data_IF_613764901938
#
_entry.id   IF_613764901938
#
_cell.length_a   1.000
_cell.length_b   1.000
_cell.length_c   1.000
_cell.angle_alpha   90.00
_cell.angle_beta   90.00
_cell.angle_gamma   90.00
#
_symmetry.space_group_name_H-M   'P 1'
#
loop_
_entity.id
_entity.type
_entity.pdbx_description
1 polymer ?
#
# COMPACT_ATOMS: atom_id res chain seq x y z
N UNK A 1 26.24 22.76 -41.35
CA UNK A 1 25.90 23.39 -40.21
C UNK A 1 24.05 24.06 -40.28
N UNK A 2 23.57 23.49 -39.59
CA UNK A 2 21.93 23.88 -39.11
C UNK A 2 22.17 24.07 -37.72
N UNK A 3 21.54 25.10 -37.37
CA UNK A 3 21.82 26.20 -36.58
C UNK A 3 20.91 25.81 -35.83
N UNK A 4 21.80 24.96 -34.30
CA UNK A 4 20.89 24.47 -33.45
C UNK A 4 20.33 25.50 -32.08
N UNK A 5 19.99 26.24 -32.83
CA UNK A 5 19.13 27.28 -32.16
C UNK A 5 17.85 27.47 -31.63
N UNK A 6 17.08 26.45 -32.17
CA UNK A 6 15.30 27.01 -32.10
C UNK A 6 14.88 25.42 -30.77
N UNK A 7 16.08 25.49 -29.78
CA UNK A 7 15.14 24.24 -28.73
C UNK A 7 13.72 25.74 -27.89
N UNK A 8 12.86 25.66 -28.15
CA UNK A 8 11.87 26.78 -27.05
C UNK A 8 11.93 26.85 -25.37
N UNK A 9 13.07 25.95 -25.00
CA UNK A 9 13.30 25.66 -23.65
C UNK A 9 14.33 26.43 -23.36
N UNK A 10 15.30 27.38 -24.46
CA UNK A 10 16.19 27.54 -23.65
C UNK A 10 16.79 29.07 -22.55
N UNK A 11 15.53 29.38 -22.14
CA UNK A 11 15.83 30.89 -21.81
C UNK A 11 14.23 30.54 -20.54
N UNK A 12 13.35 29.67 -20.59
CA UNK A 12 12.05 29.96 -19.57
C UNK A 12 12.70 29.32 -18.59
N UNK A 13 12.60 29.43 -17.55
CA UNK A 13 12.54 28.82 -16.15
C UNK A 13 11.91 26.99 -16.25
N UNK A 14 13.33 26.09 -16.03
CA UNK A 14 12.87 24.77 -16.67
C UNK A 14 11.81 24.28 -16.30
N UNK A 15 10.80 24.51 -15.08
CA UNK A 15 10.13 24.17 -14.39
C UNK A 15 8.62 24.66 -15.35
N UNK A 16 8.80 25.59 -16.36
CA UNK A 16 7.99 26.25 -17.09
C UNK A 16 7.60 25.64 -18.59
N UNK A 17 8.48 24.74 -19.38
CA UNK A 17 8.06 24.32 -20.27
C UNK A 17 7.35 23.05 -20.48
N UNK A 18 5.76 23.84 -20.81
CA UNK A 18 4.79 22.98 -21.03
C UNK A 18 4.54 21.34 -21.32
N UNK A 19 5.86 20.93 -21.83
CA UNK A 19 5.91 19.36 -22.92
C UNK A 19 6.47 18.77 -21.51
N UNK A 20 6.90 19.55 -20.25
CA UNK A 20 7.36 18.36 -18.75
C UNK A 20 6.42 17.63 -18.36
N UNK A 21 5.10 18.62 -18.02
CA UNK A 21 3.81 18.46 -17.07
C UNK A 21 3.18 18.38 -18.01
N UNK A 22 3.19 17.49 -18.36
CA UNK A 22 1.68 16.46 -19.32
C UNK A 22 0.71 16.49 -18.18
N UNK A 23 -0.71 16.31 -18.73
CA UNK A 23 -1.71 16.41 -17.32
C UNK A 23 -1.25 14.93 -16.49
N UNK A 24 -1.11 13.81 -17.48
CA UNK A 24 -0.51 12.06 -16.80
C UNK A 24 0.10 12.41 -15.43
N UNK A 25 1.02 13.41 -16.28
CA UNK A 25 2.37 13.41 -14.74
C UNK A 25 1.36 13.45 -13.51
N UNK A 26 0.97 14.82 -13.80
CA UNK A 26 0.37 15.56 -12.66
C UNK A 26 -0.29 14.66 -12.13
N UNK A 27 -1.66 14.04 -12.33
CA UNK A 27 -2.59 13.11 -11.85
C UNK A 27 -1.66 12.45 -11.23
N UNK A 28 -0.68 11.42 -11.92
CA UNK A 28 0.17 10.64 -10.83
C UNK A 28 0.83 11.24 -9.76
N UNK A 29 1.14 12.52 -9.98
CA UNK A 29 1.64 13.13 -9.06
C UNK A 29 0.90 12.89 -7.76
N UNK A 30 -0.88 13.28 -8.26
CA UNK A 30 -1.35 14.01 -7.21
C UNK A 30 -2.07 12.67 -6.28
N UNK A 31 -2.00 11.54 -7.15
CA UNK A 31 -2.40 9.88 -6.88
C UNK A 31 -1.18 9.56 -5.92
N UNK A 32 0.13 9.60 -5.98
CA UNK A 32 1.14 9.55 -5.19
C UNK A 32 1.16 10.03 -3.84
N UNK A 33 0.56 11.46 -3.51
CA UNK A 33 0.75 12.20 -2.55
C UNK A 33 -0.60 11.83 -1.53
N UNK A 34 -1.91 11.40 -2.21
CA UNK A 34 -2.81 11.22 -1.64
C UNK A 34 -2.33 9.34 -1.01
N UNK A 35 -1.72 8.96 -1.92
CA UNK A 35 -1.56 7.32 -1.05
C UNK A 35 -0.45 7.69 -0.03
N UNK A 36 0.68 8.57 0.07
CA UNK A 36 1.52 8.43 0.84
C UNK A 36 0.43 9.35 2.54
N UNK A 37 -0.89 10.10 1.84
CA UNK A 37 -1.38 10.99 2.84
C UNK A 37 -2.59 10.00 3.67
N UNK A 38 -2.86 8.67 2.79
CA UNK A 38 -4.04 8.30 3.20
C UNK A 38 -3.16 6.85 4.47
N UNK A 39 -1.98 6.75 3.73
CA UNK A 39 -1.24 5.30 4.40
C UNK A 39 -0.43 6.34 5.76
N UNK A 40 -0.33 7.38 5.73
CA UNK A 40 0.23 8.45 6.75
C UNK A 40 -0.73 8.34 7.99
N UNK A 41 -1.71 8.86 7.57
CA UNK A 41 -3.08 8.49 8.45
C UNK A 41 -3.86 7.26 8.67
N UNK A 42 -3.63 6.44 8.10
CA UNK A 42 -3.97 5.07 8.43
C UNK A 42 -2.94 4.19 9.67
N UNK A 43 -1.71 4.87 9.69
CA UNK A 43 -0.49 4.45 10.79
C UNK A 43 -0.93 5.53 11.98
N UNK A 44 -0.97 6.70 11.33
CA UNK A 44 -1.42 7.68 12.71
C UNK A 44 -2.61 7.00 13.52
N UNK A 45 -3.73 6.44 13.02
CA UNK A 45 -5.22 6.01 13.80
C UNK A 45 -4.16 4.89 14.35
N UNK A 46 -3.59 3.80 13.48
CA UNK A 46 -3.04 2.58 13.96
C UNK A 46 -2.26 2.76 15.57
N UNK A 47 -1.58 3.72 15.66
CA UNK A 47 -0.78 3.83 16.64
C UNK A 47 -1.29 4.56 17.98
N UNK A 48 -2.25 5.98 17.24
CA UNK A 48 -2.46 6.67 18.66
C UNK A 48 -4.27 6.59 19.41
N UNK A 49 -4.76 5.49 18.41
CA UNK A 49 -6.36 5.17 18.63
C UNK A 49 -6.85 4.00 18.95
N UNK A 50 -5.77 3.30 18.47
CA UNK A 50 -6.50 1.74 18.30
C UNK A 50 -5.76 1.20 19.56
N UNK A 51 -5.84 0.76 20.14
CA UNK A 51 -5.76 -0.36 21.38
C UNK A 51 -4.89 -1.55 21.09
N UNK A 52 -4.35 -2.62 21.70
CA UNK A 52 -3.56 -3.63 21.54
C UNK A 52 -4.65 -4.91 20.95
N UNK A 53 -5.00 -4.55 19.61
CA UNK A 53 -6.37 -5.44 18.81
C UNK A 53 -5.32 -6.10 17.89
N UNK A 54 -5.55 -7.85 17.51
CA UNK A 54 -4.86 -8.13 16.32
C UNK A 54 -5.13 -7.44 15.22
N UNK A 55 -5.76 -6.60 14.53
CA UNK A 55 -5.89 -5.96 13.33
C UNK A 55 -5.33 -4.84 13.22
N UNK A 56 -4.82 -4.02 14.53
CA UNK A 56 -3.85 -2.73 14.97
C UNK A 56 -2.37 -3.42 14.15
N UNK A 57 -2.40 -4.53 14.48
CA UNK A 57 -0.97 -5.34 14.33
C UNK A 57 -0.73 -5.66 12.36
N UNK A 58 -2.26 -6.84 12.29
CA UNK A 58 -2.04 -6.54 10.64
C UNK A 58 -1.92 -5.66 10.31
N UNK A 59 -2.86 -4.80 10.20
CA UNK A 59 -2.39 -3.17 9.44
C UNK A 59 -1.74 -2.55 9.15
N UNK A 60 -1.24 -2.32 10.65
CA UNK A 60 0.63 -2.13 10.42
C UNK A 60 1.42 -2.84 9.93
N UNK A 61 1.48 -4.48 9.53
CA UNK A 61 2.60 -4.88 9.34
C UNK A 61 2.23 -4.84 7.76
N UNK A 62 1.05 -4.72 7.47
CA UNK A 62 0.71 -4.52 5.52
C UNK A 62 1.05 -3.26 5.39
N UNK A 63 0.38 -2.11 6.25
CA UNK A 63 1.26 -0.62 5.91
C UNK A 63 2.39 -0.84 5.50
N UNK A 64 3.26 -0.89 6.68
CA UNK A 64 4.61 -0.36 6.75
C UNK A 64 5.35 -1.34 5.54
N UNK A 65 5.13 -2.18 4.81
CA UNK A 65 5.51 -2.79 3.69
C UNK A 65 5.66 -1.33 2.61
N UNK A 66 4.16 -0.74 2.37
CA UNK A 66 4.29 0.20 1.24
C UNK A 66 4.53 1.50 1.49
N UNK A 67 5.08 2.05 2.90
CA UNK A 67 5.89 2.98 3.30
C UNK A 67 7.25 2.73 2.10
N UNK A 68 7.90 2.13 2.58
CA UNK A 68 9.25 2.01 1.58
C UNK A 68 8.62 2.48 -0.45
N UNK A 69 8.16 1.54 -0.78
CA UNK A 69 7.81 1.53 -2.07
C UNK A 69 7.30 3.10 -2.38
N UNK A 70 6.24 3.54 -1.47
CA UNK A 70 5.46 4.78 -1.80
C UNK A 70 6.25 6.17 -1.66
N UNK A 71 7.22 5.80 -0.81
CA UNK A 71 8.64 7.27 -0.15
C UNK A 71 9.25 6.75 -1.66
N UNK A 72 9.85 5.74 -1.99
CA UNK A 72 10.74 5.70 -3.31
C UNK A 72 10.10 6.24 -4.60
N UNK A 73 8.60 5.85 -4.98
CA UNK A 73 8.29 6.66 -5.74
C UNK A 73 8.02 8.22 -5.79
N UNK A 74 7.55 8.84 -4.58
CA UNK A 74 7.31 9.91 -4.22
C UNK A 74 8.70 10.82 -4.74
N UNK A 75 10.43 10.07 -4.31
CA UNK A 75 12.00 10.47 -4.24
C UNK A 75 12.09 10.75 -6.14
N UNK A 76 12.06 9.47 -6.58
CA UNK A 76 11.73 9.46 -8.12
C UNK A 76 11.00 10.31 -8.65
N UNK A 77 9.76 11.02 -8.36
CA UNK A 77 9.21 12.00 -8.82
C UNK A 77 9.71 13.56 -8.41
N UNK A 78 10.40 13.45 -7.20
CA UNK A 78 10.75 15.04 -6.86
C UNK A 78 12.14 15.43 -7.45
N UNK A 79 13.01 14.25 -8.01
CA UNK A 79 14.21 13.89 -8.60
C UNK A 79 13.70 13.98 -10.51
N UNK A 80 12.81 13.59 -10.75
CA UNK A 80 12.32 13.99 -12.06
C UNK A 80 12.14 15.32 -12.15
N UNK A 81 10.81 15.90 -11.37
CA UNK A 81 10.81 17.25 -11.14
C UNK A 81 11.50 18.63 -11.19
N UNK A 82 12.53 18.06 -10.20
CA UNK A 82 14.12 18.82 -10.58
C UNK A 82 15.08 18.89 -11.32
N UNK A 83 14.75 17.71 -12.33
CA UNK A 83 15.41 17.84 -13.40
C UNK A 83 16.96 17.25 -12.52
N UNK A 84 16.76 16.43 -11.66
CA UNK A 84 17.86 15.85 -10.94
C UNK A 84 18.79 14.65 -11.52
N UNK A 85 17.99 13.91 -12.86
CA UNK A 85 18.67 12.86 -13.65
C UNK A 85 18.92 13.66 -15.05
N UNK A 86 19.02 15.17 -14.87
CA UNK A 86 19.14 15.77 -16.01
C UNK A 86 20.99 15.85 -16.34
N UNK A 87 21.40 15.55 -17.51
CA UNK A 87 23.00 15.50 -17.71
C UNK A 87 23.64 16.81 -17.02
N UNK A 88 23.02 18.10 -17.12
CA UNK A 88 23.03 19.27 -16.61
C UNK A 88 23.77 19.22 -14.96
N UNK A 89 22.74 18.76 -14.61
CA UNK A 89 23.02 18.40 -13.15
C UNK A 89 24.07 17.34 -12.79
N UNK A 90 24.18 16.24 -12.97
CA UNK A 90 24.91 15.37 -13.05
C UNK A 90 26.14 16.08 -13.23
N UNK A 91 26.20 16.81 -14.33
CA UNK A 91 28.02 17.32 -14.12
C UNK A 91 27.86 18.25 -13.32
N UNK A 92 27.05 19.09 -12.84
CA UNK A 92 27.10 20.38 -11.53
C UNK A 92 27.68 19.20 -10.65
N UNK A 93 26.67 18.03 -9.81
CA UNK A 93 26.88 17.46 -9.16
C UNK A 93 28.17 16.47 -8.60
N UNK A 94 28.81 16.68 -10.22
CA UNK A 94 30.21 15.79 -9.67
C UNK A 94 31.24 16.73 -9.47
N UNK A 95 31.09 17.37 -9.28
CA UNK A 95 31.97 18.77 -8.62
C UNK A 95 31.92 18.62 -6.52
N UNK A 96 31.18 18.56 -6.24
CA UNK A 96 30.53 18.36 -4.65
C UNK A 96 30.57 16.96 -3.94
N UNK A 97 31.21 17.07 -2.92
CA UNK A 97 30.78 15.87 -1.88
C UNK A 97 29.53 14.86 -1.61
N UNK A 98 28.57 16.02 -2.30
CA UNK A 98 27.53 15.01 -2.63
C UNK A 98 27.36 13.44 -2.47
N UNK A 99 28.11 12.80 -3.89
CA UNK A 99 28.36 11.67 -4.12
C UNK A 99 28.17 10.75 -3.08
N UNK A 100 28.44 10.90 -1.80
CA UNK A 100 28.36 10.18 -0.85
C UNK A 100 27.14 10.00 -0.18
N UNK A 101 26.41 11.41 0.25
CA UNK A 101 25.44 11.15 0.61
C UNK A 101 24.10 10.47 -0.17
N UNK A 102 24.41 10.32 -1.84
CA UNK A 102 23.67 9.88 -3.15
C UNK A 102 23.78 8.58 -3.30
N UNK A 103 25.13 8.03 -2.62
CA UNK A 103 25.61 6.69 -2.72
C UNK A 103 24.99 5.77 -1.54
N UNK A 104 24.55 6.62 0.03
CA UNK A 104 23.86 6.60 1.12
C UNK A 104 22.20 6.54 0.91
N UNK A 105 21.54 7.20 0.27
CA UNK A 105 20.22 7.52 0.12
C UNK A 105 20.05 6.33 -1.17
N UNK A 106 21.17 5.92 -2.31
CA UNK A 106 20.55 5.02 -2.98
C UNK A 106 20.75 3.70 -2.40
N UNK A 107 21.65 3.53 -1.73
CA UNK A 107 22.20 1.99 -0.79
C UNK A 107 21.04 1.89 0.20
N UNK A 108 20.44 2.67 1.20
CA UNK A 108 19.59 2.33 1.64
C UNK A 108 18.19 2.07 0.73
N UNK A 109 17.60 3.12 -0.21
CA UNK A 109 16.78 2.95 -1.44
C UNK A 109 17.39 1.19 -1.54
N UNK A 110 17.95 1.28 -2.61
CA UNK A 110 18.61 -0.06 -3.01
C UNK A 110 18.77 -1.46 -2.24
N UNK A 111 18.43 -1.26 -0.90
CA UNK A 111 18.81 -2.43 -0.35
C UNK A 111 16.36 -3.22 0.20
N UNK A 112 16.07 -1.70 0.14
CA UNK A 112 14.53 -1.52 -0.13
C UNK A 112 13.88 -2.20 -1.56
N UNK A 113 14.87 -1.93 -2.84
CA UNK A 113 14.68 -2.10 -4.27
C UNK A 113 15.40 -2.84 -4.98
N UNK A 114 16.18 -3.65 -4.16
CA UNK A 114 17.19 -4.65 -4.51
C UNK A 114 16.64 -5.87 -5.88
N UNK A 115 15.67 -5.79 -5.37
CA UNK A 115 14.61 -6.72 -5.98
C UNK A 115 14.13 -6.17 -7.90
N UNK A 116 13.74 -5.08 -7.56
CA UNK A 116 13.15 -4.03 -8.63
C UNK A 116 14.71 -3.90 -9.30
N UNK A 117 15.52 -3.12 -8.82
CA UNK A 117 16.31 -2.68 -9.23
C UNK A 117 17.14 -3.78 -10.10
N UNK A 118 17.34 -4.78 -9.66
CA UNK A 118 17.91 -6.37 -10.39
C UNK A 118 17.62 -6.19 -12.17
N UNK A 119 15.76 -5.99 -11.82
CA UNK A 119 15.43 -6.16 -13.17
C UNK A 119 15.92 -5.31 -13.93
N UNK A 120 15.71 -3.79 -13.45
CA UNK A 120 16.41 -2.55 -14.88
C UNK A 120 17.73 -2.53 -14.73
N UNK A 121 18.70 -3.08 -13.75
CA UNK A 121 19.97 -3.30 -14.14
C UNK A 121 20.91 -4.37 -15.05
N UNK A 122 19.53 -4.91 -14.91
CA UNK A 122 19.51 -5.99 -16.55
C UNK A 122 19.78 -6.03 -17.45
N UNK A 123 18.79 -4.76 -18.07
CA UNK A 123 18.48 -3.91 -19.17
C UNK A 123 19.79 -2.79 -19.61
N UNK A 124 19.98 -2.27 -18.65
CA UNK A 124 21.44 -1.00 -18.30
C UNK A 124 22.43 -2.00 -18.83
N UNK A 125 22.93 -2.66 -18.33
CA UNK A 125 24.28 -3.54 -18.99
C UNK A 125 24.34 -4.39 -20.10
N UNK A 126 23.28 -4.90 -20.73
CA UNK A 126 23.43 -5.67 -22.20
C UNK A 126 23.72 -7.09 -21.96
N UNK A 127 23.99 -7.55 -20.64
CA UNK A 127 24.24 -8.86 -20.10
C UNK A 127 23.46 -8.66 -18.85
N UNK A 128 22.31 -9.37 -18.89
CA UNK A 128 21.74 -9.59 -17.33
C UNK A 128 21.98 -10.60 -17.35
N UNK A 129 23.17 -10.68 -15.90
CA UNK A 129 23.85 -11.79 -15.52
C UNK A 129 22.68 -13.00 -15.05
N UNK A 130 23.00 -14.16 -15.64
CA UNK A 130 22.01 -15.11 -15.24
C UNK A 130 21.71 -15.22 -14.11
N UNK A 131 22.10 -15.04 -12.68
CA UNK A 131 21.68 -14.39 -11.41
C UNK A 131 20.60 -13.35 -11.44
N UNK A 132 20.83 -12.20 -11.99
CA UNK A 132 19.69 -11.29 -12.17
C UNK A 132 18.19 -11.99 -12.22
N UNK A 133 18.08 -12.95 -13.76
CA UNK A 133 17.43 -13.38 -14.29
C UNK A 133 16.49 -14.28 -13.39
N UNK A 134 17.58 -15.25 -12.62
CA UNK A 134 17.33 -16.70 -11.29
C UNK A 134 16.29 -15.45 -10.23
N UNK A 135 16.96 -14.93 -10.24
CA UNK A 135 16.59 -14.11 -8.87
C UNK A 135 15.06 -13.67 -9.50
N UNK A 136 14.80 -12.82 -10.17
CA UNK A 136 13.77 -12.41 -10.67
C UNK A 136 12.79 -13.29 -11.09
N UNK A 137 12.86 -14.58 -11.66
CA UNK A 137 12.00 -15.51 -12.04
C UNK A 137 11.46 -16.02 -10.63
N UNK A 138 12.80 -16.32 -9.31
CA UNK A 138 12.10 -17.08 -7.94
C UNK A 138 11.75 -16.18 -7.47
N UNK A 139 11.77 -14.42 -7.30
CA UNK A 139 10.65 -13.65 -6.83
C UNK A 139 9.30 -13.80 -7.62
N UNK A 140 9.23 -13.66 -8.52
CA UNK A 140 7.80 -13.99 -9.45
C UNK A 140 7.02 -14.67 -9.10
N UNK A 141 7.79 -15.91 -9.00
CA UNK A 141 7.56 -17.52 -8.70
C UNK A 141 6.46 -17.63 -7.01
N UNK A 142 7.79 -16.58 -5.93
CA UNK A 142 7.24 -16.78 -4.48
C UNK A 142 6.13 -15.63 -4.60
N UNK A 143 5.82 -14.43 -5.22
CA UNK A 143 4.88 -13.93 -5.14
C UNK A 143 3.50 -14.59 -6.11
N UNK A 144 3.63 -14.86 -6.86
CA UNK A 144 2.72 -15.89 -7.23
C UNK A 144 2.28 -16.93 -6.41
N UNK A 145 2.97 -17.50 -6.15
CA UNK A 145 2.99 -18.65 -4.38
C UNK A 145 1.98 -17.96 -3.78
N UNK A 146 2.25 -17.16 -2.71
CA UNK A 146 2.08 -16.08 -1.86
C UNK A 146 0.53 -15.74 -2.23
N UNK A 147 0.01 -15.00 -3.67
CA UNK A 147 -1.46 -14.72 -4.29
C UNK A 147 -1.99 -15.89 -4.29
N UNK A 148 -1.43 -16.63 -4.78
CA UNK A 148 -2.63 -18.45 -4.60
C UNK A 148 -2.74 -18.71 -3.47
N UNK A 149 -2.01 -19.02 -2.40
CA UNK A 149 -2.38 -18.95 -1.53
C UNK A 149 -3.34 -18.11 -0.70
N UNK A 150 -3.01 -17.15 -0.83
CA UNK A 150 -3.74 -15.44 -0.21
C UNK A 150 -5.42 -15.70 -0.81
N UNK A 151 -5.47 -16.14 -1.79
CA UNK A 151 -6.75 -16.57 -2.61
C UNK A 151 -7.50 -18.41 -2.14
N UNK A 152 -7.02 -18.71 -1.91
CA UNK A 152 -7.53 -20.24 -0.85
C UNK A 152 -7.54 -19.95 0.06
N UNK A 153 -7.21 -19.39 0.87
CA UNK A 153 -7.35 -18.63 2.59
C UNK A 153 -8.49 -17.83 2.32
N UNK A 154 -8.69 -16.83 1.45
CA UNK A 154 -9.76 -16.19 1.37
C UNK A 154 -11.24 -16.94 0.46
N UNK A 155 -10.79 -18.27 -0.07
CA UNK A 155 -12.01 -19.02 -0.64
C UNK A 155 -12.62 -20.09 0.59
N UNK A 156 -11.65 -20.43 1.42
CA UNK A 156 -11.95 -21.60 2.81
C UNK A 156 -12.23 -19.93 3.28
N UNK A 157 -11.97 -18.94 3.81
CA UNK A 157 -12.37 -17.94 4.73
C UNK A 157 -14.42 -17.99 4.48
N UNK A 158 -14.50 -17.77 2.73
CA UNK A 158 -15.74 -17.70 2.88
C UNK A 158 -16.68 -18.49 3.02
N UNK A 159 -16.25 -20.26 2.49
CA UNK A 159 -16.96 -20.94 2.68
C UNK A 159 -16.81 -21.13 4.08
N UNK A 160 -16.18 -20.60 5.56
CA UNK A 160 -16.72 -21.38 6.54
C UNK A 160 -17.42 -19.92 6.90
N UNK A 161 -17.97 -18.69 6.46
CA UNK A 161 -19.00 -17.93 6.47
C UNK A 161 -19.91 -18.76 6.45
N UNK A 162 -20.51 -19.03 5.14
CA UNK A 162 -21.56 -19.15 3.94
C UNK A 162 -21.85 -20.26 5.21
N UNK A 163 -21.30 -21.45 5.18
CA UNK A 163 -21.21 -22.63 6.31
C UNK A 163 -21.76 -22.64 7.78
N UNK A 164 -21.56 -21.18 7.99
CA UNK A 164 -21.87 -20.73 9.27
C UNK A 164 -23.42 -20.33 10.07
N UNK A 165 -23.72 -21.64 10.32
CA UNK A 165 -25.09 -21.54 10.93
C UNK A 165 -25.25 -20.74 11.96
N UNK A 166 -25.84 -19.88 12.15
CA UNK A 166 -25.86 -19.07 13.22
C UNK A 166 -26.60 -19.70 14.35
N UNK A 167 -26.24 -19.33 15.60
CA UNK A 167 -26.11 -19.49 16.85
C UNK A 167 -27.69 -19.73 17.47
N UNK A 168 -28.31 -21.07 17.62
CA UNK A 168 -29.71 -21.13 18.01
C UNK A 168 -29.93 -19.82 18.74
N UNK A 169 -31.33 -19.91 18.73
CA UNK A 169 -32.42 -18.41 19.54
C UNK A 169 -32.19 -19.29 21.26
N UNK A 170 -31.89 -19.91 21.64
CA UNK A 170 -31.62 -20.46 22.84
C UNK A 170 -30.08 -20.35 23.59
N UNK A 171 -29.39 -19.64 23.16
CA UNK A 171 -28.22 -19.34 23.60
C UNK A 171 -28.52 -17.70 24.37
N UNK A 172 -27.42 -17.75 25.44
CA UNK A 172 -27.84 -16.78 26.57
C UNK A 172 -27.05 -15.78 25.58
N UNK A 173 -28.04 -14.55 26.34
CA UNK A 173 -27.50 -12.81 25.63
C UNK A 173 -26.05 -12.86 25.15
N UNK A 174 -25.47 -13.06 26.67
CA UNK A 174 -23.94 -12.53 25.84
C UNK A 174 -23.49 -13.34 24.98
N UNK A 175 -23.44 -14.65 24.64
CA UNK A 175 -22.98 -15.72 23.79
C UNK A 175 -23.31 -15.03 22.25
N UNK A 176 -24.45 -14.75 22.34
CA UNK A 176 -25.26 -14.00 20.64
C UNK A 176 -24.32 -13.18 20.71
N UNK A 177 -24.14 -12.24 21.36
CA UNK A 177 -23.36 -10.43 21.06
C UNK A 177 -22.01 -11.05 20.59
N UNK A 178 -21.50 -12.22 21.55
CA UNK A 178 -19.99 -12.23 20.98
C UNK A 178 -19.95 -12.86 19.79
N UNK A 179 -20.49 -14.25 19.63
CA UNK A 179 -20.78 -14.54 17.94
C UNK A 179 -21.22 -13.73 17.24
N UNK A 180 -21.94 -12.79 17.35
CA UNK A 180 -22.11 -11.92 16.33
C UNK A 180 -20.80 -10.74 16.21
N UNK A 181 -20.27 -10.07 17.44
CA UNK A 181 -18.78 -9.73 16.99
C UNK A 181 -18.22 -10.46 16.20
N UNK A 182 -18.03 -11.95 16.29
CA UNK A 182 -16.98 -12.63 15.50
C UNK A 182 -17.58 -12.97 14.21
N UNK A 183 -18.77 -13.06 14.45
CA UNK A 183 -18.81 -12.91 12.39
C UNK A 183 -18.94 -11.27 12.16
N UNK A 184 -19.31 -10.34 12.55
CA UNK A 184 -18.93 -9.11 11.79
C UNK A 184 -17.63 -8.91 11.72
N UNK A 185 -16.44 -9.32 12.41
CA UNK A 185 -14.82 -9.51 12.02
C UNK A 185 -14.87 -10.13 11.48
N UNK A 186 -14.98 -11.18 10.73
CA UNK A 186 -14.47 -12.36 9.69
C UNK A 186 -15.03 -11.98 8.45
N UNK A 187 -16.53 -10.80 9.03
CA UNK A 187 -17.13 -10.25 7.25
C UNK A 187 -16.11 -8.96 7.03
N UNK A 188 -15.76 -8.41 7.92
CA UNK A 188 -14.64 -7.14 7.39
C UNK A 188 -13.54 -7.72 6.88
N UNK A 189 -13.21 -9.21 7.10
CA UNK A 189 -11.57 -9.83 7.03
C UNK A 189 -12.04 -9.82 5.60
N UNK A 190 -13.08 -10.59 5.41
CA UNK A 190 -13.21 -11.23 3.98
C UNK A 190 -13.38 -9.85 3.05
N UNK A 191 -13.86 -8.62 3.54
CA UNK A 191 -13.60 -7.83 2.66
C UNK A 191 -12.68 -7.19 2.30
N UNK A 192 -12.14 -7.11 3.04
CA UNK A 192 -10.18 -6.85 3.13
C UNK A 192 -9.27 -7.58 2.80
N UNK A 193 -9.33 -8.83 2.25
CA UNK A 193 -8.70 -9.74 1.24
C UNK A 193 -9.26 -9.87 0.22
N UNK A 194 -10.09 -10.14 0.15
CA UNK A 194 -11.61 -10.51 -1.17
C UNK A 194 -11.04 -9.36 -2.51
N UNK A 195 -10.90 -7.84 -1.63
CA UNK A 195 -10.32 -6.52 -2.49
C UNK A 195 -8.99 -6.65 -3.22
N UNK A 196 -8.09 -6.89 -2.32
CA UNK A 196 -7.04 -6.78 -2.15
C UNK A 196 -6.00 -8.39 -3.79
N UNK A 197 -7.00 -9.63 -3.28
CA UNK A 197 -6.64 -10.51 -4.00
C UNK A 197 -7.64 -10.03 -6.22
N UNK A 198 -8.67 -9.62 -5.59
CA UNK A 198 -9.27 -8.80 -6.96
C UNK A 198 -8.30 -7.83 -7.85
N UNK A 199 -7.35 -6.45 -7.05
CA UNK A 199 -6.61 -5.84 -7.43
C UNK A 199 -5.55 -6.80 -8.14
N UNK A 200 -5.23 -7.76 -7.42
CA UNK A 200 -3.80 -8.74 -7.93
C UNK A 200 -3.75 -9.78 -9.11
N UNK A 201 -5.11 -9.94 -9.85
CA UNK A 201 -5.68 -10.67 -10.23
C UNK A 201 -4.68 -10.30 -12.26
N UNK A 202 -4.35 -8.93 -11.94
CA UNK A 202 -3.99 -8.65 -13.31
C UNK A 202 -2.27 -9.07 -13.53
N UNK A 203 -2.11 -8.45 -11.91
CA UNK A 203 -0.42 -9.34 -11.95
C UNK A 203 0.05 -11.00 -12.07
N UNK A 204 -1.31 -11.65 -11.70
CA UNK A 204 -1.08 -12.87 -11.75
C UNK A 204 -1.36 -13.25 -13.20
N UNK A 205 -2.30 -12.92 -13.52
CA UNK A 205 -2.18 -12.92 -15.59
C UNK A 205 -0.96 -12.68 -16.15
N UNK A 206 -0.26 -11.51 -15.91
CA UNK A 206 0.62 -10.47 -16.14
C UNK A 206 2.28 -11.63 -16.04
N UNK A 207 2.50 -12.44 -15.00
CA UNK A 207 3.18 -13.84 -14.45
C UNK A 207 3.01 -15.38 -15.60
N UNK A 208 1.26 -15.12 -15.44
CA UNK A 208 1.39 -16.48 -16.23
C UNK A 208 1.49 -16.17 -17.97
N UNK A 209 1.41 -15.11 -17.98
CA UNK A 209 1.77 -14.87 -19.47
C UNK A 209 3.76 -14.52 -19.80
N UNK A 210 4.27 -14.15 -18.64
CA UNK A 210 5.74 -14.23 -18.72
C UNK A 210 5.93 -15.52 -18.60
N UNK A 211 5.53 -16.35 -18.46
CA UNK A 211 6.00 -17.91 -17.80
C UNK A 211 5.49 -18.68 -19.05
N UNK A 212 4.65 -18.44 -20.07
CA UNK A 212 4.00 -19.50 -21.28
C UNK A 212 5.36 -18.51 -22.26
N UNK A 213 5.54 -17.55 -22.19
CA UNK A 213 6.73 -16.87 -22.97
C UNK A 213 7.74 -17.83 -22.60
N UNK A 214 8.32 -18.27 -21.35
CA UNK A 214 9.62 -18.43 -21.12
C UNK A 214 9.44 -19.90 -21.41
N UNK A 215 8.70 -20.52 -21.83
CA UNK A 215 8.49 -21.99 -22.10
C UNK A 215 8.06 -21.84 -23.93
N UNK A 216 8.39 -20.67 -24.77
CA UNK A 216 8.42 -20.46 -26.45
C UNK A 216 6.96 -21.28 -26.40
N UNK A 217 6.23 -20.71 -25.79
CA UNK A 217 4.46 -20.97 -26.42
C UNK A 217 4.26 -20.05 -27.15
N UNK A 218 4.22 -19.47 -28.75
CA UNK A 218 3.92 -18.58 -29.28
C UNK A 218 2.36 -18.19 -29.41
N UNK A 219 2.20 -17.42 -28.06
CA UNK A 219 0.60 -16.51 -28.34
C UNK A 219 0.24 -15.41 -29.23
N UNK A 220 -0.17 -15.54 -30.54
CA UNK A 220 -0.20 -14.13 -31.48
C UNK A 220 -0.61 -13.20 -30.66
N UNK A 221 -1.30 -13.32 -29.59
CA UNK A 221 -1.73 -12.32 -29.02
C UNK A 221 -0.93 -11.11 -27.87
N UNK A 222 0.21 -11.36 -27.62
CA UNK A 222 0.72 -11.13 -26.74
C UNK A 222 1.75 -9.28 -27.05
N UNK A 223 1.93 -8.95 -27.90
CA UNK A 223 1.78 -7.65 -28.45
C UNK A 223 1.13 -6.65 -27.51
N UNK A 224 -0.38 -6.68 -28.46
CA UNK A 224 -1.64 -6.17 -27.65
C UNK A 224 -1.73 -6.16 -26.18
N UNK A 225 -1.92 -7.48 -25.84
CA UNK A 225 -2.43 -7.55 -24.82
C UNK A 225 -1.06 -7.52 -23.39
N UNK A 226 0.02 -7.32 -23.48
CA UNK A 226 1.28 -7.04 -22.46
C UNK A 226 0.99 -5.64 -22.81
N UNK A 227 0.93 -4.83 -23.98
CA UNK A 227 0.93 -3.74 -23.68
C UNK A 227 -0.29 -2.91 -22.70
N UNK A 228 -0.86 -3.62 -23.32
CA UNK A 228 -2.71 -2.79 -22.46
C UNK A 228 -2.43 -3.61 -21.01
N UNK A 229 -1.87 -4.39 -20.16
CA UNK A 229 -1.43 -5.12 -19.18
C UNK A 229 -0.64 -4.26 -18.28
N UNK A 230 0.49 -3.76 -18.87
CA UNK A 230 1.34 -3.17 -18.21
C UNK A 230 0.66 -1.64 -17.89
N UNK A 231 0.41 -0.88 -18.74
CA UNK A 231 -0.65 0.08 -18.47
C UNK A 231 -1.70 0.07 -17.28
N UNK A 232 -2.99 -0.86 -17.79
CA UNK A 232 -3.90 -1.52 -16.75
C UNK A 232 -3.00 -1.39 -15.23
N UNK A 233 -1.77 -2.93 -15.07
CA UNK A 233 -1.03 -2.63 -14.04
C UNK A 233 -0.55 -1.44 -13.26
N UNK A 234 -0.06 -0.38 -13.60
CA UNK A 234 0.28 0.66 -13.36
C UNK A 234 -1.12 1.31 -12.06
N UNK A 235 -2.05 1.60 -13.03
CA UNK A 235 -3.29 2.03 -12.65
C UNK A 235 -3.56 1.50 -11.45
N UNK A 236 -3.57 0.30 -11.39
CA UNK A 236 -4.70 -0.95 -10.75
C UNK A 236 -3.30 -1.24 -9.30
N UNK A 237 -1.97 -0.90 -9.33
CA UNK A 237 -0.88 -0.87 -8.01
C UNK A 237 -1.59 0.45 -7.61
N UNK A 238 -1.44 1.91 -7.98
CA UNK A 238 -1.94 2.88 -7.96
C UNK A 238 -3.71 2.70 -6.69
N UNK A 239 -4.46 2.48 -7.70
CA UNK A 239 -5.68 2.09 -7.10
C UNK A 239 -5.60 1.31 -5.57
N UNK A 240 -4.61 0.61 -5.71
CA UNK A 240 -4.55 -0.84 -4.45
C UNK A 240 -4.47 -0.38 -3.37
N UNK A 241 -3.56 0.44 -3.24
CA UNK A 241 -3.50 1.11 -1.71
C UNK A 241 -4.53 2.20 -1.64
N UNK A 242 -5.31 2.93 -2.15
CA UNK A 242 -6.64 3.59 -1.72
C UNK A 242 -7.85 2.60 -1.81
N UNK A 243 -8.03 2.02 -2.37
CA UNK A 243 -8.95 0.88 -2.32
C UNK A 243 -8.86 0.35 -1.04
N UNK A 244 -7.61 -0.11 -0.49
CA UNK A 244 -7.35 -1.08 0.87
C UNK A 244 -7.31 -0.03 2.02
N UNK A 245 -7.10 1.09 1.71
CA UNK A 245 -7.20 2.52 2.65
C UNK A 245 -8.72 2.66 3.11
N UNK A 246 -9.06 2.90 2.21
CA UNK A 246 -10.81 3.10 2.42
C UNK A 246 -11.32 1.49 2.85
N UNK A 247 -11.64 0.23 2.80
CA UNK A 247 -11.49 -0.87 3.29
C UNK A 247 -11.02 -0.79 4.42
N UNK A 248 -9.90 -0.22 4.67
CA UNK A 248 -9.56 -0.15 6.30
C UNK A 248 -10.51 0.38 7.29
N UNK A 249 -10.99 1.72 6.72
CA UNK A 249 -11.47 2.70 7.25
C UNK A 249 -12.84 2.09 7.53
N UNK A 250 -13.71 1.74 6.27
CA UNK A 250 -14.62 0.90 6.42
C UNK A 250 -15.30 -0.21 6.90
N UNK A 251 -14.69 -0.99 6.25
CA UNK A 251 -14.78 -2.47 7.61
C UNK A 251 -14.06 -2.83 9.06
N UNK A 252 -13.07 -1.95 9.29
CA UNK A 252 -12.86 -2.10 10.14
C UNK A 252 -13.53 -1.27 11.16
N UNK A 253 -14.16 -1.61 12.58
CA UNK A 253 -15.26 -0.64 13.40
C UNK A 253 -14.13 0.33 13.98
N UNK A 254 -13.00 -0.23 14.68
CA UNK A 254 -11.72 0.70 15.42
C UNK A 254 -11.63 1.93 14.60
N UNK A 255 -11.36 1.50 13.12
CA UNK A 255 -10.25 2.62 12.36
C UNK A 255 -11.57 3.66 12.36
N UNK A 256 -13.00 2.89 11.92
CA UNK A 256 -14.09 4.04 11.29
C UNK A 256 -14.71 4.56 12.70
N UNK A 257 -14.51 3.88 13.69
CA UNK A 257 -14.70 4.86 15.60
C UNK A 257 -13.48 6.23 15.55
N UNK A 258 -12.65 5.98 15.05
CA UNK A 258 -11.48 6.95 15.37
C UNK A 258 -11.64 8.03 14.30
N UNK A 259 -11.76 7.34 12.76
CA UNK A 259 -12.22 7.97 11.90
C UNK A 259 -13.42 9.08 12.40
N UNK A 260 -14.35 8.75 12.49
CA UNK A 260 -15.52 9.49 12.84
C UNK A 260 -15.11 10.35 14.03
N UNK A 261 -14.40 9.74 14.93
CA UNK A 261 -13.95 10.59 16.21
C UNK A 261 -13.19 11.89 15.50
N UNK A 262 -12.41 11.62 15.01
CA UNK A 262 -11.41 13.06 14.59
C UNK A 262 -12.21 13.87 13.42
N UNK A 263 -13.29 13.64 12.53
CA UNK A 263 -14.03 14.66 11.83
C UNK A 263 -15.64 14.50 12.38
N UNK A 264 -15.77 14.00 13.51
CA UNK A 264 -16.81 14.73 14.09
C UNK A 264 -16.36 15.51 15.07
N UNK A 265 -16.02 16.81 14.96
CA UNK A 265 -16.36 17.75 16.05
C UNK A 265 -17.30 17.19 17.07
N UNK A 266 -16.58 16.13 17.97
CA UNK A 266 -18.01 15.91 19.32
C UNK A 266 -17.76 17.04 19.90
N UNK A 267 -18.83 18.21 20.60
CA UNK A 267 -18.82 19.04 21.01
C UNK A 267 -18.29 19.00 22.51
N UNK A 268 -16.37 18.87 22.81
CA UNK A 268 -16.44 18.97 24.39
C UNK A 268 -17.68 18.90 24.83
N UNK A 269 -18.30 19.18 25.28
CA UNK A 269 -19.41 19.47 26.34
C UNK A 269 -19.59 18.32 27.03
N UNK A 270 -19.33 17.25 26.84
CA UNK A 270 -19.98 16.04 27.58
C UNK A 270 -19.27 15.08 27.84
N UNK A 271 -17.83 15.83 28.11
CA UNK A 271 -16.66 15.00 29.10
C UNK A 271 -16.33 15.87 30.03
N UNK A 272 -17.50 16.14 31.12
CA UNK A 272 -17.78 16.67 32.29
C UNK A 272 -18.45 15.45 32.75
N UNK A 273 -17.93 15.28 34.09
CA UNK A 273 -18.66 14.70 35.36
C UNK A 273 -19.01 13.18 35.22
N UNK A 274 -17.81 12.33 35.11
CA UNK A 274 -18.20 10.62 35.78
C UNK A 274 -16.66 11.23 37.01
N UNK A 275 -16.39 12.27 37.43
CA UNK A 275 -15.58 11.74 38.35
C UNK A 275 -16.52 11.34 39.64
N UNK A 276 -16.33 10.22 39.65
CA UNK A 276 -16.83 8.57 40.45
C UNK A 276 -17.09 9.72 41.85
N UNK A 277 -18.59 9.24 41.59
CA UNK A 277 -19.35 9.44 43.42
C UNK A 277 -18.47 7.88 44.09
N UNK A 278 -17.51 8.14 44.39
CA UNK A 278 -17.03 6.93 45.22
C UNK A 278 -17.49 7.27 46.69
N UNK A 279 -18.88 7.25 46.44
CA UNK A 279 -19.70 6.82 47.57
C UNK A 279 -19.79 5.67 48.10
N UNK A 280 -19.02 5.99 49.58
CA UNK A 280 -19.26 5.67 50.95
C UNK A 280 -20.27 4.46 51.36
N UNK A 281 -19.76 3.02 51.18
CA UNK A 281 -20.06 2.39 51.61
C UNK A 281 -19.29 0.69 52.65
N UNK A 282 -18.10 1.49 53.30
CA UNK A 282 -17.95 0.36 54.50
C UNK A 282 -18.39 1.01 56.08
N UNK A 283 -20.00 1.15 55.82
CA UNK A 283 -20.03 1.28 57.55
C UNK A 283 -20.68 0.23 57.78
N UNK A 284 -20.12 -0.29 58.64
CA UNK A 284 -20.92 -1.29 59.91
C UNK A 284 -21.67 -2.58 59.53
N UNK A 285 -21.08 -4.07 59.80
CA UNK A 285 -21.93 -5.08 60.70
C UNK A 285 -20.63 -5.72 61.25
N UNK A 286 -19.58 -5.69 62.39
CA UNK A 286 -19.31 -6.54 63.41
C UNK A 286 -19.05 -5.92 64.71
N UNK A 287 -20.76 -6.84 64.95
CA UNK A 287 -21.02 -6.42 66.57
C UNK A 287 -21.90 -7.15 66.95
N UNK A 288 -21.97 -8.37 67.47
CA UNK A 288 -22.84 -9.32 68.79
C UNK A 288 -22.77 -10.17 68.14
N UNK A 289 -23.20 -11.54 68.71
CA UNK A 289 -23.28 -11.73 69.46
C UNK A 289 -22.34 -13.23 69.76
#
# INVERSE_FOLDING_TARGET
>A
MESDNDHPCHNVAFFLCADTMNISSLIHIIFIFFRLLLITFILIISFTHIGNDPFKWYTIHLYISFIPLEFMAFIQLIARIIGYFHESFINCARYRKWIFYFLIMHAISFSFTFLALASEFGVYFDEPSIIIRILDVVVTIVDHFLLIVLFVVTGLAITVIVKYKGTPTNAAHAQRTMEQQKRKRLISLIIYSSLSNILNLPSLLDGVLSIAEAFSIKIDFENCLSHWLSQIHEHIHSFRTISLSMCTLIAFAPYRAAFMRIFRCVPKAAVTTIKTSRTTKTANMSGKR
#
